data_IF_649787585265
#
_entry.id   IF_649787585265
#
_cell.length_a   1.000
_cell.length_b   1.000
_cell.length_c   1.000
_cell.angle_alpha   90.00
_cell.angle_beta   90.00
_cell.angle_gamma   90.00
#
_symmetry.space_group_name_H-M   'P 1'
#
loop_
_entity.id
_entity.type
_entity.pdbx_description
1 polymer ?
#
# COMPACT_ATOMS: atom_id res chain seq x y z
N UNK A 1 -17.13 -9.75 2.46
CA UNK A 1 -16.56 -9.81 4.04
C UNK A 1 -14.97 -10.66 4.06
N UNK A 2 -15.32 -12.19 3.41
CA UNK A 2 -13.98 -12.68 3.11
C UNK A 2 -12.63 -11.41 2.70
N UNK A 3 -12.73 -11.12 1.64
CA UNK A 3 -11.81 -9.97 1.38
C UNK A 3 -11.24 -8.56 2.27
N UNK A 4 -11.86 -8.37 3.17
CA UNK A 4 -11.48 -7.43 4.08
C UNK A 4 -11.09 -8.12 5.14
N UNK A 5 -11.13 -9.52 5.59
CA UNK A 5 -10.06 -10.00 6.28
C UNK A 5 -8.94 -10.28 5.46
N UNK A 6 -9.10 -10.86 4.17
CA UNK A 6 -7.21 -10.85 4.31
C UNK A 6 -6.77 -10.12 3.59
N UNK A 7 -7.53 -8.66 3.34
CA UNK A 7 -6.58 -7.48 3.12
C UNK A 7 -5.96 -7.07 5.11
N UNK A 8 -6.52 -7.32 6.32
CA UNK A 8 -6.39 -7.20 7.55
C UNK A 8 -4.98 -8.14 8.01
N UNK A 9 -5.39 -9.62 7.10
CA UNK A 9 -3.99 -10.37 7.74
C UNK A 9 -3.12 -9.92 6.76
N UNK A 10 -3.03 -9.43 4.88
CA UNK A 10 -2.04 -9.21 4.38
C UNK A 10 -1.65 -8.04 5.45
N UNK A 11 -1.86 -6.57 5.69
CA UNK A 11 -1.37 -5.31 6.53
C UNK A 11 -0.61 -6.03 8.19
N UNK A 12 -1.31 -7.12 8.37
CA UNK A 12 -0.77 -8.02 9.97
C UNK A 12 0.65 -8.46 9.48
N UNK A 13 0.90 -9.57 8.54
CA UNK A 13 1.52 -10.00 7.83
C UNK A 13 2.86 -8.69 8.05
N UNK A 14 2.69 -7.78 7.10
CA UNK A 14 3.40 -6.55 7.25
C UNK A 14 4.32 -6.14 8.18
N UNK A 15 3.18 -5.84 9.07
CA UNK A 15 3.80 -5.63 10.32
C UNK A 15 4.60 -5.95 11.37
N UNK A 16 4.39 -7.40 11.16
CA UNK A 16 5.11 -8.44 12.18
C UNK A 16 6.15 -8.63 11.10
N UNK A 17 6.32 -8.51 9.87
CA UNK A 17 7.51 -8.51 9.27
C UNK A 17 8.49 -7.74 9.57
N UNK A 18 8.10 -6.09 9.21
CA UNK A 18 8.80 -5.29 9.99
C UNK A 18 8.95 -4.85 11.69
N UNK A 19 8.85 -5.92 12.37
CA UNK A 19 9.46 -5.89 13.65
C UNK A 19 10.60 -6.77 13.86
N UNK A 20 10.43 -7.96 12.56
CA UNK A 20 11.43 -9.29 12.96
C UNK A 20 13.08 -8.29 12.45
N UNK A 21 13.78 -9.17 13.15
CA UNK A 21 15.20 -8.47 13.39
C UNK A 21 15.95 -9.16 12.21
N UNK A 22 15.83 -10.15 12.19
CA UNK A 22 16.13 -11.36 10.90
C UNK A 22 15.95 -10.86 9.48
N UNK A 23 17.44 -10.51 8.97
CA UNK A 23 16.81 -9.95 7.71
C UNK A 23 16.64 -11.00 6.45
N UNK A 24 16.74 -11.90 6.30
CA UNK A 24 16.02 -12.69 5.24
C UNK A 24 14.40 -13.03 5.44
N UNK A 25 14.26 -13.56 7.19
CA UNK A 25 12.42 -13.33 7.54
C UNK A 25 11.79 -11.82 7.21
N UNK A 26 12.64 -11.13 7.50
CA UNK A 26 12.15 -9.77 6.99
C UNK A 26 11.50 -9.30 5.91
N UNK A 27 12.35 -10.31 4.57
CA UNK A 27 12.58 -10.05 3.50
C UNK A 27 11.40 -10.53 2.85
N UNK A 28 11.08 -11.89 3.56
CA UNK A 28 10.40 -12.90 3.10
C UNK A 28 8.27 -12.62 3.34
N UNK A 29 8.63 -12.07 4.45
CA UNK A 29 7.59 -11.49 5.27
C UNK A 29 6.69 -10.50 4.76
N UNK A 30 7.72 -9.62 4.45
CA UNK A 30 7.52 -8.17 3.35
C UNK A 30 6.67 -8.39 2.21
N UNK A 31 7.45 -9.49 1.20
CA UNK A 31 7.26 -10.18 0.36
C UNK A 31 5.92 -11.05 0.04
N UNK A 32 5.74 -12.21 1.45
CA UNK A 32 4.58 -12.71 1.23
C UNK A 32 3.48 -11.88 1.78
N UNK A 33 3.71 -10.69 2.30
CA UNK A 33 2.58 -9.72 3.01
C UNK A 33 2.22 -8.90 1.76
N UNK A 34 3.26 -8.44 0.75
CA UNK A 34 2.61 -7.63 -0.79
C UNK A 34 1.96 -8.90 -1.28
N UNK A 35 2.35 -9.81 -1.40
CA UNK A 35 1.58 -10.54 -2.70
C UNK A 35 -0.17 -10.90 -2.12
N UNK A 36 -0.21 -11.37 -0.79
CA UNK A 36 -1.31 -11.25 -0.24
C UNK A 36 -2.24 -10.03 -0.21
N UNK A 37 -1.48 -8.84 0.19
CA UNK A 37 -2.07 -7.87 -0.47
C UNK A 37 -2.56 -7.21 -1.78
N UNK A 38 -2.09 -7.62 -2.80
CA UNK A 38 -2.31 -7.77 -3.72
C UNK A 38 -3.66 -8.46 -4.03
N UNK A 39 -3.12 -10.18 -3.71
CA UNK A 39 -4.70 -10.85 -3.72
C UNK A 39 -5.27 -10.41 -3.19
N UNK A 40 -5.61 -9.92 -2.16
CA UNK A 40 -6.85 -9.53 -1.28
C UNK A 40 -7.63 -7.91 -1.96
N UNK A 41 -6.36 -7.45 -2.64
CA UNK A 41 -7.03 -6.51 -2.98
C UNK A 41 -7.99 -6.86 -4.98
N UNK A 42 -7.14 -7.43 -5.46
CA UNK A 42 -8.07 -7.83 -6.94
C UNK A 42 -9.67 -8.65 -5.87
N UNK A 43 -9.32 -9.59 -5.06
CA UNK A 43 -10.69 -9.92 -4.75
C UNK A 43 -11.51 -9.17 -3.68
N UNK A 44 -10.75 -7.42 -3.78
CA UNK A 44 -11.72 -6.25 -3.15
C UNK A 44 -12.88 -5.71 -3.46
N UNK A 45 -14.12 -5.59 -3.10
CA UNK A 45 -15.31 -4.83 -3.46
C UNK A 45 -15.13 -3.84 -4.03
N UNK A 46 -15.11 -3.03 -5.58
CA UNK A 46 -15.53 -2.02 -6.15
C UNK A 46 -15.01 -0.72 -4.95
N UNK A 47 -15.15 -0.39 -3.99
CA UNK A 47 -15.50 0.63 -3.55
C UNK A 47 -14.10 0.57 -3.18
N UNK A 48 -13.20 -0.27 -2.66
CA UNK A 48 -11.75 -0.25 -2.14
C UNK A 48 -11.06 0.32 -2.99
N UNK A 49 -11.07 -0.61 -4.37
CA UNK A 49 -10.49 0.07 -5.96
C UNK A 49 -10.59 1.34 -6.40
N UNK A 50 -11.62 1.73 -5.80
CA UNK A 50 -12.31 3.17 -5.98
C UNK A 50 -10.94 3.64 -5.65
N UNK A 51 -11.26 4.11 -4.24
CA UNK A 51 -10.09 4.51 -3.07
C UNK A 51 -8.66 4.60 -3.50
N UNK A 52 -8.47 3.41 -3.82
CA UNK A 52 -6.84 3.38 -4.07
C UNK A 52 -6.50 4.03 -5.25
N UNK A 53 -7.33 4.36 -5.92
CA UNK A 53 -7.12 4.91 -7.43
C UNK A 53 -6.85 6.12 -7.04
N UNK A 54 -8.38 6.96 -6.26
CA UNK A 54 -8.26 8.00 -5.94
C UNK A 54 -6.76 8.56 -5.65
N UNK A 55 -6.36 8.00 -4.61
CA UNK A 55 -4.76 8.32 -3.73
C UNK A 55 -3.96 7.84 -4.68
N UNK A 56 -4.22 7.43 -5.77
CA UNK A 56 -3.05 7.45 -6.55
C UNK A 56 -2.75 8.08 -8.12
N UNK A 57 -3.77 8.82 -8.22
CA UNK A 57 -3.67 9.68 -9.53
C UNK A 57 -3.34 11.10 -8.19
N UNK A 58 -4.22 11.25 -6.82
CA UNK A 58 -3.75 12.41 -6.01
C UNK A 58 -2.45 12.31 -5.56
N UNK A 59 -1.63 11.27 -4.96
CA UNK A 59 -0.08 10.97 -5.41
C UNK A 59 0.45 11.35 -6.47
N UNK A 60 0.17 10.70 -7.86
CA UNK A 60 0.69 11.32 -8.78
C UNK A 60 0.88 12.75 -9.62
N UNK A 61 -0.34 13.26 -9.40
CA UNK A 61 -0.53 14.79 -8.96
C UNK A 61 0.02 15.60 -8.53
N UNK A 62 0.02 14.99 -6.80
CA UNK A 62 1.23 16.00 -6.18
C UNK A 62 2.93 15.61 -6.20
N UNK A 63 2.74 14.74 -7.05
CA UNK A 63 4.51 14.57 -7.23
C UNK A 63 4.64 14.89 -8.75
N UNK A 64 3.58 14.90 -9.59
CA UNK A 64 4.05 15.91 -10.83
C UNK A 64 3.63 17.26 -10.62
N UNK A 65 3.68 17.91 -9.96
CA UNK A 65 3.25 19.24 -8.92
C UNK A 65 4.28 19.89 -8.36
N UNK A 66 4.94 19.24 -7.57
CA UNK A 66 6.25 19.08 -6.56
C UNK A 66 7.35 18.61 -7.84
N UNK A 67 7.48 17.90 -8.99
CA UNK A 67 8.53 18.46 -10.00
C UNK A 67 8.69 19.51 -11.10
N UNK A 68 7.08 19.74 -11.10
CA UNK A 68 7.33 21.06 -11.96
C UNK A 68 6.95 21.98 -11.33
N UNK A 69 7.60 22.36 -9.79
CA UNK A 69 7.92 23.21 -9.44
C UNK A 69 6.77 23.82 -8.76
N UNK A 70 5.62 23.76 -9.44
CA UNK A 70 4.30 24.12 -8.89
C UNK A 70 4.07 24.14 -7.41
N UNK A 71 4.59 23.92 -6.61
CA UNK A 71 4.70 23.30 -5.50
C UNK A 71 5.58 24.04 -4.20
N UNK A 72 4.62 25.33 -4.03
CA UNK A 72 5.06 25.77 -2.10
C UNK A 72 6.92 26.52 -2.16
N UNK A 73 6.58 27.79 -3.00
CA UNK A 73 7.70 28.55 -2.64
C UNK A 73 7.07 29.39 -1.44
N UNK A 74 8.16 29.01 -0.85
CA UNK A 74 7.74 29.42 1.28
C UNK A 74 8.56 30.59 1.40
N UNK A 75 8.37 31.50 0.59
CA UNK A 75 9.14 33.21 0.92
C UNK A 75 8.37 33.63 0.16
#
# INVERSE_FOLDING_TARGET
MISLVLLLIGLGVLFLGWKTRDEIHRIASLVTGTIALIWGFSLAPLSFQLISEIISVLAAFSLCMRCLGCGFNRN
#
